data_IF_953962181910
#
_entry.id   IF_953962181910
#
_cell.length_a   1.000
_cell.length_b   1.000
_cell.length_c   1.000
_cell.angle_alpha   90.00
_cell.angle_beta   90.00
_cell.angle_gamma   90.00
#
_symmetry.space_group_name_H-M   'P 1'
#
loop_
_entity.id
_entity.type
_entity.pdbx_description
1 polymer ?
#
# COMPACT_ATOMS: atom_id res chain seq x y z
N UNK A 1 29.13 -17.74 11.69
CA UNK A 1 27.20 -18.01 12.30
C UNK A 1 26.59 -17.31 11.46
N UNK A 2 25.82 -18.16 10.56
CA UNK A 2 25.03 -17.13 9.40
C UNK A 2 23.71 -16.86 10.44
N UNK A 3 23.25 -15.67 10.66
CA UNK A 3 21.84 -15.38 11.59
C UNK A 3 20.71 -16.00 9.91
N UNK A 4 20.07 -17.03 9.78
CA UNK A 4 19.17 -17.64 9.40
C UNK A 4 18.32 -16.49 9.61
N UNK A 5 17.20 -16.07 8.68
CA UNK A 5 15.89 -15.17 9.41
C UNK A 5 15.31 -15.39 10.02
N UNK A 6 14.78 -14.74 11.11
CA UNK A 6 13.69 -14.92 12.34
C UNK A 6 12.89 -16.32 11.94
N UNK A 7 13.56 -17.11 12.39
CA UNK A 7 13.00 -18.45 12.22
C UNK A 7 11.26 -18.39 13.08
N UNK A 8 10.16 -18.57 12.10
CA UNK A 8 8.96 -19.16 12.20
C UNK A 8 9.53 -20.52 12.25
N UNK A 9 9.05 -21.29 13.79
CA UNK A 9 10.07 -22.70 13.69
C UNK A 9 9.34 -23.85 12.04
N UNK A 10 8.17 -22.94 10.83
CA UNK A 10 7.60 -23.85 10.44
C UNK A 10 8.00 -23.45 8.83
N UNK A 11 8.62 -22.21 8.57
CA UNK A 11 8.59 -21.49 7.32
C UNK A 11 10.06 -21.12 7.57
N UNK A 12 10.84 -21.07 6.29
CA UNK A 12 11.92 -20.51 6.18
C UNK A 12 12.04 -19.44 4.41
N UNK A 13 10.68 -19.88 3.97
CA UNK A 13 10.88 -19.08 3.01
C UNK A 13 10.15 -17.34 3.12
N UNK A 14 10.01 -16.40 2.12
CA UNK A 14 9.87 -15.11 2.35
C UNK A 14 8.19 -15.03 1.91
N UNK A 15 7.44 -14.25 2.10
CA UNK A 15 5.98 -13.96 1.69
C UNK A 15 5.96 -13.98 0.46
N UNK A 16 5.13 -14.18 -0.27
CA UNK A 16 4.90 -13.89 -1.85
C UNK A 16 4.07 -12.92 -1.89
N UNK A 17 4.35 -12.55 -3.32
CA UNK A 17 4.00 -11.22 -3.39
C UNK A 17 2.49 -11.41 -4.18
N UNK A 18 1.83 -11.95 -3.95
CA UNK A 18 0.52 -12.38 -4.52
C UNK A 18 -0.90 -12.19 -3.62
N UNK A 19 -0.51 -12.75 -2.69
CA UNK A 19 -1.16 -13.41 -1.37
C UNK A 19 -1.53 -11.31 -0.47
N UNK A 20 -2.29 -10.97 -0.82
CA UNK A 20 -2.56 -9.05 -0.04
C UNK A 20 -3.95 -8.82 -0.16
N UNK A 21 -4.50 -8.23 1.16
CA UNK A 21 -5.46 -8.14 0.53
C UNK A 21 -5.43 -6.08 1.23
N UNK A 22 -6.06 -5.17 1.13
CA UNK A 22 -6.57 -3.87 1.10
C UNK A 22 -7.90 -3.60 1.84
N UNK A 23 -7.84 -2.95 3.04
CA UNK A 23 -9.16 -2.56 3.70
C UNK A 23 -9.16 -1.26 4.04
N UNK A 24 -10.10 -0.81 3.42
CA UNK A 24 -10.76 1.02 3.99
C UNK A 24 -11.49 1.32 4.92
N UNK A 25 -11.63 1.77 6.12
CA UNK A 25 -12.40 1.46 6.94
C UNK A 25 -12.63 0.88 7.41
N UNK A 26 -12.31 -0.30 7.78
CA UNK A 26 -12.48 -1.97 8.33
C UNK A 26 -13.50 -2.12 7.26
N UNK A 27 -13.49 -2.30 6.01
CA UNK A 27 -13.88 -2.91 4.79
C UNK A 27 -13.09 -3.52 3.62
N UNK A 28 -12.77 -5.25 3.52
CA UNK A 28 -12.07 -5.25 2.72
C UNK A 28 -12.54 -4.62 1.35
N UNK A 29 -11.41 -4.10 0.16
CA UNK A 29 -11.73 -3.63 -0.62
C UNK A 29 -11.60 -4.53 -1.94
N UNK A 30 -12.76 -5.02 -2.61
CA UNK A 30 -12.81 -6.21 -3.50
C UNK A 30 -12.14 -6.12 -4.90
N UNK A 31 -11.57 -6.96 -5.01
CA UNK A 31 -10.60 -6.68 -6.72
C UNK A 31 -9.65 -6.41 -6.52
N UNK A 32 -8.95 -5.93 -5.56
CA UNK A 32 -7.73 -5.00 -6.33
C UNK A 32 -6.90 -6.45 -5.92
N UNK A 33 -6.04 -6.25 -7.58
CA UNK A 33 -5.27 -7.47 -8.38
C UNK A 33 -3.79 -6.80 -8.39
N UNK A 34 -3.23 -5.41 -8.32
CA UNK A 34 -2.28 -5.06 -7.56
C UNK A 34 -1.95 -3.57 -6.79
N UNK A 35 -0.94 -3.83 -5.77
CA UNK A 35 -0.68 -2.60 -5.16
C UNK A 35 0.74 -2.75 -5.64
N UNK A 36 0.90 -0.58 -5.25
CA UNK A 36 2.40 -0.54 -5.98
C UNK A 36 3.12 -0.34 -4.12
N UNK A 37 4.64 -0.34 -4.52
CA UNK A 37 5.29 -0.18 -2.64
C UNK A 37 5.06 0.83 -1.61
N UNK A 38 5.29 0.44 -0.97
CA UNK A 38 5.31 1.43 0.28
C UNK A 38 7.00 1.72 0.47
N UNK A 39 6.61 3.04 0.38
CA UNK A 39 8.11 3.64 0.03
C UNK A 39 8.50 5.29 0.71
N UNK A 40 9.34 4.98 1.41
CA UNK A 40 9.60 6.25 2.44
C UNK A 40 10.95 6.81 2.14
N UNK A 41 11.06 8.04 1.88
CA UNK A 41 12.31 8.49 1.27
C UNK A 41 12.68 9.32 2.41
N UNK A 42 13.65 9.86 2.77
CA UNK A 42 14.34 10.70 3.47
C UNK A 42 15.49 11.37 2.79
N UNK A 43 15.57 12.40 2.52
CA UNK A 43 16.52 13.39 1.85
C UNK A 43 18.01 13.64 3.16
N UNK A 44 19.16 13.24 2.03
CA UNK A 44 20.24 13.70 3.03
C UNK A 44 20.70 14.83 2.63
N UNK A 45 21.34 15.78 4.38
CA UNK A 45 21.68 16.98 3.76
C UNK A 45 22.97 16.98 4.40
N UNK A 46 24.07 16.87 3.63
CA UNK A 46 25.73 16.58 3.81
C UNK A 46 25.93 18.10 4.09
N UNK A 47 26.73 18.09 4.97
CA UNK A 47 27.66 19.76 5.70
C UNK A 47 28.99 19.93 5.90
N UNK A 48 30.10 20.48 5.85
CA UNK A 48 31.03 20.00 6.15
C UNK A 48 31.51 21.55 6.55
N UNK A 49 31.98 21.26 8.34
CA UNK A 49 33.39 22.03 9.05
C UNK A 49 34.52 22.81 7.75
N UNK A 50 34.75 23.83 8.21
CA UNK A 50 36.22 24.35 7.33
C UNK A 50 37.18 23.74 8.44
N UNK A 51 38.00 23.21 7.47
CA UNK A 51 39.40 22.29 8.24
C UNK A 51 38.74 20.35 8.51
N UNK A 52 37.90 20.74 8.40
CA UNK A 52 37.96 18.99 8.29
C UNK A 52 38.22 17.95 7.26
N UNK A 53 38.66 16.78 6.84
CA UNK A 53 39.14 15.96 6.23
C UNK A 53 38.17 15.59 4.93
N UNK A 54 38.62 15.57 3.88
CA UNK A 54 37.59 15.25 2.10
C UNK A 54 36.78 14.46 2.73
N UNK A 55 35.86 14.43 3.25
CA UNK A 55 34.18 13.67 3.66
C UNK A 55 33.48 14.60 4.30
N UNK A 56 32.34 14.21 4.12
CA UNK A 56 31.36 15.38 4.23
C UNK A 56 30.24 14.23 5.31
N UNK A 57 29.73 14.96 6.26
CA UNK A 57 28.68 14.96 7.55
C UNK A 57 27.56 14.80 6.78
N UNK A 58 26.75 13.65 7.12
CA UNK A 58 25.42 13.71 6.42
C UNK A 58 24.62 13.59 7.44
N UNK A 59 23.18 14.52 7.44
CA UNK A 59 22.43 14.27 8.78
C UNK A 59 20.93 14.08 7.59
N UNK A 60 19.87 13.78 8.23
CA UNK A 60 18.62 13.60 7.87
C UNK A 60 17.79 14.81 7.60
N UNK A 61 17.31 14.97 6.62
CA UNK A 61 16.63 15.87 5.69
C UNK A 61 15.30 16.24 5.79
N UNK A 62 14.48 16.38 4.83
CA UNK A 62 12.95 15.84 4.79
C UNK A 62 12.44 14.62 4.56
N UNK A 63 11.20 14.25 5.09
CA UNK A 63 11.10 12.56 4.63
C UNK A 63 9.45 13.03 3.61
N UNK A 64 9.67 12.25 2.76
CA UNK A 64 8.79 12.00 2.22
C UNK A 64 8.03 10.69 2.04
N UNK A 65 6.69 10.71 1.82
CA UNK A 65 6.42 9.57 1.59
C UNK A 65 5.82 9.36 0.39
N UNK A 66 5.76 8.13 -0.35
CA UNK A 66 5.26 7.76 -1.91
C UNK A 66 3.99 7.56 -1.67
N UNK A 67 2.90 8.42 -2.73
CA UNK A 67 1.85 7.53 -3.06
C UNK A 67 1.65 6.12 -3.37
N UNK A 68 0.34 5.86 -2.92
CA UNK A 68 0.42 3.97 -3.24
C UNK A 68 -0.64 3.94 -4.62
N UNK A 69 0.12 3.07 -5.59
CA UNK A 69 -0.87 2.82 -6.48
C UNK A 69 -2.13 1.19 -6.37
N UNK A 70 -3.21 1.91 -6.35
CA UNK A 70 -4.19 0.43 -6.68
C UNK A 70 -4.86 -0.18 -8.28
N UNK A 71 -4.78 -1.05 -8.24
CA UNK A 71 -5.05 -1.56 -9.76
C UNK A 71 -6.32 -2.90 -9.23
N UNK A 72 -7.45 -2.71 -9.99
CA UNK A 72 -8.54 -3.67 -10.21
C UNK A 72 -9.22 -3.76 -12.01
N UNK A 73 -10.32 -4.21 -11.97
CA UNK A 73 -10.71 -5.05 -12.94
C UNK A 73 -11.93 -3.58 -12.67
N UNK A 74 -11.97 -2.96 -13.95
CA UNK A 74 -13.51 -2.50 -13.90
C UNK A 74 -14.58 -3.35 -14.27
N UNK A 75 -15.48 -2.54 -13.42
CA UNK A 75 -16.55 -3.61 -12.31
C UNK A 75 -17.59 -2.02 -12.47
N UNK A 76 -19.19 -2.59 -12.48
CA UNK A 76 -20.10 -1.44 -11.99
C UNK A 76 -19.69 -1.22 -10.27
N UNK A 77 -18.58 -1.64 -9.45
CA UNK A 77 -19.03 -1.02 -8.55
C UNK A 77 -17.95 0.53 -8.63
N UNK A 78 -18.72 1.11 -7.88
CA UNK A 78 -18.55 2.81 -7.86
C UNK A 78 -17.46 3.09 -6.43
N UNK A 79 -16.95 2.58 -6.08
CA UNK A 79 -15.91 2.99 -4.74
C UNK A 79 -15.28 3.68 -4.85
N UNK A 80 -14.41 3.23 -5.79
CA UNK A 80 -13.34 3.98 -6.09
C UNK A 80 -13.79 5.54 -6.90
N UNK A 81 -14.27 5.39 -8.09
CA UNK A 81 -15.16 6.76 -8.34
C UNK A 81 -15.52 7.67 -7.01
N UNK A 82 -16.31 7.35 -6.40
CA UNK A 82 -16.80 8.08 -5.32
C UNK A 82 -15.88 8.47 -4.44
N UNK A 83 -15.13 7.44 -4.26
CA UNK A 83 -14.23 8.28 -3.27
C UNK A 83 -13.07 9.45 -4.07
N UNK A 84 -12.60 9.87 -5.37
CA UNK A 84 -11.89 10.48 -5.95
C UNK A 84 -12.96 11.57 -6.46
N UNK A 85 -14.25 11.59 -6.31
CA UNK A 85 -15.31 12.71 -6.43
C UNK A 85 -15.52 13.80 -5.18
N UNK A 86 -15.14 12.80 -4.12
CA UNK A 86 -14.86 13.84 -3.29
C UNK A 86 -13.86 14.84 -3.17
N UNK A 87 -13.23 14.90 -3.62
CA UNK A 87 -12.13 15.94 -3.50
C UNK A 87 -12.54 16.76 -4.73
N UNK A 88 -12.74 16.26 -6.06
CA UNK A 88 -13.25 16.89 -7.41
C UNK A 88 -14.26 16.66 -7.80
N UNK A 89 -15.23 16.93 -7.87
CA UNK A 89 -16.89 16.33 -8.25
C UNK A 89 -17.15 16.66 -9.74
N UNK A 90 -17.46 16.40 -10.93
CA UNK A 90 -17.95 17.37 -12.02
C UNK A 90 -18.89 18.58 -11.65
N UNK A 91 -19.63 18.14 -10.66
CA UNK A 91 -20.27 19.62 -10.44
C UNK A 91 -20.24 20.44 -9.82
N UNK A 92 -18.35 20.75 -9.70
CA UNK A 92 -17.54 21.63 -9.25
C UNK A 92 -17.57 21.68 -7.53
N UNK A 93 -16.42 23.08 -7.44
CA UNK A 93 -15.86 23.07 -5.78
C UNK A 93 -16.74 23.23 -4.16
N UNK A 94 -18.34 23.73 -4.70
CA UNK A 94 -19.24 24.11 -3.68
C UNK A 94 -19.71 22.23 -3.29
N UNK A 95 -19.70 21.38 -3.99
CA UNK A 95 -19.90 19.71 -3.98
C UNK A 95 -18.57 19.02 -3.33
N UNK A 96 -17.36 19.47 -3.06
CA UNK A 96 -16.11 18.65 -2.29
C UNK A 96 -16.69 18.48 -1.05
N UNK A 97 -16.12 17.23 -0.50
CA UNK A 97 -15.96 16.84 0.57
C UNK A 97 -15.08 17.07 1.51
N UNK A 98 -14.89 18.10 1.58
CA UNK A 98 -13.14 18.15 2.54
C UNK A 98 -13.37 17.48 4.02
N UNK A 99 -14.34 17.32 4.39
CA UNK A 99 -14.93 16.20 5.94
C UNK A 99 -14.11 15.18 6.25
N UNK A 100 -14.77 14.90 5.05
CA UNK A 100 -14.63 13.34 4.68
C UNK A 100 -13.92 12.58 3.63
N UNK A 101 -12.99 13.43 3.07
CA UNK A 101 -12.31 12.75 1.63
C UNK A 101 -11.05 12.30 2.03
N UNK A 102 -10.35 12.04 3.54
CA UNK A 102 -9.13 11.48 3.85
C UNK A 102 -9.89 10.26 4.52
N UNK A 103 -9.08 9.15 4.26
CA UNK A 103 -9.45 7.39 4.62
C UNK A 103 -8.15 7.03 5.31
N UNK A 104 -8.62 5.67 6.39
CA UNK A 104 -7.51 5.20 6.96
C UNK A 104 -7.52 3.86 6.07
N UNK A 105 -6.48 3.39 5.63
CA UNK A 105 -5.94 1.91 4.73
C UNK A 105 -5.33 1.41 5.69
N UNK A 106 -5.52 -0.15 5.35
CA UNK A 106 -5.10 -1.23 5.79
C UNK A 106 -4.12 -2.18 4.83
N UNK A 107 -2.94 -2.54 4.55
CA UNK A 107 -2.46 -3.25 4.01
C UNK A 107 -1.99 -4.56 4.42
N UNK A 108 -2.63 -5.57 4.09
CA UNK A 108 -2.62 -7.09 4.81
C UNK A 108 -1.79 -7.85 3.55
N UNK A 109 -0.60 -8.14 4.11
CA UNK A 109 0.27 -9.90 3.01
C UNK A 109 -0.12 -11.11 4.06
N UNK A 110 -0.67 -11.66 3.39
CA UNK A 110 -1.21 -13.25 3.82
C UNK A 110 -0.01 -13.93 3.87
N UNK A 111 -0.44 -15.28 4.81
CA UNK A 111 0.80 -16.18 4.43
C UNK A 111 -0.23 -17.21 3.77
N UNK A 112 0.70 -18.22 3.29
CA UNK A 112 0.33 -19.57 2.09
C UNK A 112 -1.26 -19.72 2.35
N UNK A 113 -1.55 -20.08 3.89
CA UNK A 113 -2.82 -20.33 4.08
C UNK A 113 -4.44 -19.45 4.11
N UNK A 114 -3.76 -18.29 4.08
CA UNK A 114 -4.59 -16.96 3.87
C UNK A 114 -4.46 -16.37 5.05
N UNK A 115 -4.11 -16.37 5.91
CA UNK A 115 -3.75 -16.02 7.41
C UNK A 115 -3.06 -14.66 7.42
N UNK A 116 -3.06 -13.98 8.06
CA UNK A 116 -2.55 -12.17 8.25
C UNK A 116 -1.29 -12.29 8.84
N UNK A 117 -0.38 -11.87 8.13
CA UNK A 117 1.26 -12.63 8.46
C UNK A 117 1.90 -11.07 8.75
N UNK A 118 1.46 -9.94 7.91
CA UNK A 118 1.72 -8.65 7.65
C UNK A 118 0.99 -7.73 7.84
N UNK A 119 0.55 -6.59 8.65
CA UNK A 119 -0.02 -5.81 8.31
C UNK A 119 0.17 -3.98 8.51
N UNK A 120 -0.28 -3.42 7.72
CA UNK A 120 0.12 -1.63 7.46
C UNK A 120 -0.75 -1.38 8.23
N UNK A 121 -0.56 0.09 8.78
CA UNK A 121 -1.74 0.75 8.60
C UNK A 121 -1.13 2.61 8.06
N UNK A 122 -1.81 2.81 6.85
CA UNK A 122 -1.76 3.39 6.01
C UNK A 122 -2.88 4.85 6.33
N UNK A 123 -1.95 6.21 7.09
CA UNK A 123 -2.92 7.09 7.47
C UNK A 123 -2.94 8.39 6.53
N UNK A 124 -4.20 8.86 6.70
CA UNK A 124 -4.48 10.41 5.82
C UNK A 124 -4.73 10.31 4.38
N UNK A 125 -5.40 9.02 3.87
CA UNK A 125 -4.77 8.46 2.50
C UNK A 125 -6.24 9.56 2.03
N UNK A 126 -6.29 9.87 0.90
CA UNK A 126 -6.93 10.40 -0.01
C UNK A 126 -6.53 10.56 -2.22
N UNK A 127 -7.23 10.64 -2.90
CA UNK A 127 -7.27 10.13 -3.99
C UNK A 127 -6.30 11.62 -4.10
N UNK A 128 -4.76 11.27 -5.46
CA UNK A 128 -4.35 12.28 -6.72
C UNK A 128 -4.70 12.00 -7.76
N UNK A 129 -4.86 10.75 -8.71
CA UNK A 129 -5.13 10.67 -9.17
C UNK A 129 -6.10 8.94 -9.74
N UNK A 130 -7.42 9.17 -10.67
CA UNK A 130 -8.42 8.25 -11.06
C UNK A 130 -8.43 8.10 -12.47
N UNK A 131 -8.10 6.81 -12.69
CA UNK A 131 -8.38 6.65 -14.35
C UNK A 131 -9.29 5.45 -14.01
N UNK A 132 -10.59 5.79 -14.58
CA UNK A 132 -11.56 5.07 -14.53
C UNK A 132 -11.97 4.24 -15.64
N UNK A 133 -11.70 4.16 -16.69
CA UNK A 133 -10.92 3.24 -17.99
C UNK A 133 -9.77 3.78 -18.46
N UNK A 134 -9.32 2.37 -18.65
CA UNK A 134 -7.80 2.65 -19.54
C UNK A 134 -8.31 2.75 -21.05
N UNK A 135 -6.97 2.69 -21.64
CA UNK A 135 -7.33 3.27 -23.26
C UNK A 135 -7.98 1.83 -23.67
N UNK A 136 -8.83 1.99 -24.61
CA UNK A 136 -9.77 0.42 -24.84
C UNK A 136 -9.36 0.65 -26.47
N UNK A 137 -8.59 -0.41 -26.76
CA UNK A 137 -8.35 -1.15 -28.30
C UNK A 137 -9.10 -2.43 -28.34
N UNK A 138 -10.14 -2.37 -29.63
CA UNK A 138 -10.84 -3.58 -30.31
C UNK A 138 -9.77 -4.76 -30.58
N UNK A 139 -8.93 -4.36 -30.91
CA UNK A 139 -8.26 -5.69 -31.44
C UNK A 139 -7.06 -6.58 -29.96
N UNK A 140 -7.28 -5.62 -28.99
CA UNK A 140 -6.18 -5.94 -27.87
C UNK A 140 -7.20 -6.98 -27.25
N UNK A 141 -6.18 -8.48 -26.82
CA UNK A 141 -7.36 -9.18 -26.02
C UNK A 141 -6.67 -9.34 -24.21
N UNK A 142 -7.29 -7.78 -24.01
CA UNK A 142 -6.73 -7.50 -22.36
C UNK A 142 -8.03 -6.83 -21.66
N UNK A 143 -8.32 -7.56 -20.39
CA UNK A 143 -9.14 -6.89 -19.47
C UNK A 143 -8.93 -5.58 -18.45
N UNK A 144 -9.70 -4.37 -18.94
CA UNK A 144 -9.87 -3.22 -18.29
C UNK A 144 -9.76 -2.92 -17.36
N UNK A 145 -8.70 -2.16 -17.02
CA UNK A 145 -7.86 -1.98 -15.62
C UNK A 145 -8.12 -0.36 -15.07
N UNK A 146 -9.45 -0.43 -13.79
CA UNK A 146 -8.99 0.93 -13.72
C UNK A 146 -8.02 1.24 -12.43
N UNK A 147 -7.07 2.11 -12.34
CA UNK A 147 -6.37 2.44 -11.29
C UNK A 147 -6.68 4.24 -10.74
N UNK A 148 -6.13 3.69 -9.18
CA UNK A 148 -6.39 4.89 -8.35
C UNK A 148 -5.48 5.24 -7.66
N UNK A 149 -4.64 6.13 -7.76
CA UNK A 149 -3.47 6.79 -6.87
C UNK A 149 -3.81 7.40 -5.42
N UNK A 150 -3.15 7.38 -4.86
CA UNK A 150 -3.26 7.54 -3.34
C UNK A 150 -2.14 8.08 -2.76
N UNK A 151 -2.03 9.27 -2.05
CA UNK A 151 -1.58 10.36 -1.12
C UNK A 151 -1.58 10.26 -0.22
N UNK A 152 -0.80 9.87 0.96
CA UNK A 152 -0.53 9.49 2.56
C UNK A 152 0.16 10.44 3.05
N UNK A 153 -0.38 10.45 4.46
CA UNK A 153 0.47 11.55 5.60
C UNK A 153 1.66 10.43 6.29
N UNK A 154 1.54 9.32 5.97
CA UNK A 154 2.63 8.19 6.49
C UNK A 154 2.14 6.90 6.29
N UNK A 155 2.25 5.38 7.39
CA UNK A 155 2.63 4.37 7.20
C UNK A 155 2.56 3.73 8.68
N UNK A 156 2.66 2.92 9.16
CA UNK A 156 3.23 2.12 10.50
C UNK A 156 3.19 0.91 9.80
N UNK A 157 3.86 -0.06 10.47
CA UNK A 157 3.77 -1.91 10.73
C UNK A 157 2.72 -2.09 11.80
N UNK A 158 2.17 -2.50 11.97
CA UNK A 158 1.08 -3.02 13.45
C UNK A 158 2.24 -4.19 14.12
N UNK A 159 2.69 -3.68 14.86
CA UNK A 159 3.56 -4.87 15.59
C UNK A 159 2.99 -5.90 16.49
N UNK A 160 2.01 -5.32 16.59
CA UNK A 160 0.69 -6.62 17.27
C UNK A 160 0.53 -7.85 16.40
N UNK A 161 0.72 -7.32 15.46
CA UNK A 161 0.52 -8.58 13.99
C UNK A 161 1.47 -9.17 14.19
N UNK A 162 1.65 -10.49 14.68
CA UNK A 162 2.43 -11.79 14.89
C UNK A 162 2.47 -12.86 14.05
N UNK A 163 3.20 -13.54 13.47
CA UNK A 163 3.36 -14.75 12.76
C UNK A 163 2.37 -15.79 13.30
N UNK A 164 1.71 -16.11 12.08
CA UNK A 164 0.27 -17.22 12.45
C UNK A 164 1.00 -18.44 12.62
N UNK A 165 0.56 -19.16 13.77
CA UNK A 165 1.11 -20.27 13.32
C UNK A 165 0.93 -21.32 12.08
N UNK A 166 1.70 -21.77 11.29
CA UNK A 166 1.70 -23.22 10.14
C UNK A 166 1.42 -24.20 10.46
N UNK A 167 1.76 -25.03 11.32
CA UNK A 167 1.22 -26.05 11.98
C UNK A 167 0.43 -26.56 11.04
N UNK A 168 1.30 -27.69 10.20
CA UNK A 168 0.64 -29.02 9.50
C UNK A 168 -0.59 -29.34 9.99
N UNK A 169 -1.96 -29.44 9.48
CA UNK A 169 -3.20 -30.50 10.32
C UNK A 169 -2.79 -31.44 10.42
N UNK A 170 -3.09 -31.93 11.70
CA UNK A 170 -3.02 -33.31 12.30
C UNK A 170 -3.10 -34.66 10.95
N UNK A 171 -1.93 -35.35 10.80
CA UNK A 171 -2.33 -36.33 9.78
C UNK A 171 -3.59 -36.77 10.10
N UNK A 172 -4.38 -37.32 9.22
CA UNK A 172 -5.86 -37.59 9.54
C UNK A 172 -5.28 -39.58 9.61
N UNK A 173 -5.48 -39.49 11.00
CA UNK A 173 -5.33 -41.33 11.08
C UNK A 173 -6.18 -41.93 10.01
#
# INVERSE_FOLDING_TARGET
MANGFVKNATRVDPYKTYKFRILWDGKVVLGVSKTGALKRTTNVVPHRGGGENSTDHKSPGRTQWDGLTLERGVTHDLEFELWANRIHPYSGDVAMDLDNYKKELTLEVLNEKGQVALRYFLHGCWVSEFTAIPALDGNANAVAIETIKIELDGWERDIGTTEPDQKSAPAVA
#
